data_IF_584782363387
#
_entry.id   IF_584782363387
#
_cell.length_a   1.000
_cell.length_b   1.000
_cell.length_c   1.000
_cell.angle_alpha   90.00
_cell.angle_beta   90.00
_cell.angle_gamma   90.00
#
_symmetry.space_group_name_H-M   'P 1'
#
loop_
_entity.id
_entity.type
_entity.pdbx_description
1 polymer ?
#
# COMPACT_ATOMS: atom_id res chain seq x y z
N UNK A 1 -16.41 -2.64 -8.74
CA UNK A 1 -15.77 -2.16 -7.77
C UNK A 1 -14.89 -0.68 -8.34
N UNK A 2 -14.24 -1.13 -9.59
CA UNK A 2 -13.72 0.14 -10.51
C UNK A 2 -14.43 1.50 -10.74
N UNK A 3 -15.37 1.11 -11.40
CA UNK A 3 -15.94 2.21 -12.17
C UNK A 3 -16.26 2.37 -10.48
N UNK A 4 -16.72 2.56 -9.60
CA UNK A 4 -17.38 3.24 -8.39
C UNK A 4 -16.21 3.99 -7.66
N UNK A 5 -14.74 3.26 -7.84
CA UNK A 5 -13.60 3.59 -7.32
C UNK A 5 -13.24 5.14 -8.03
N UNK A 6 -13.35 5.18 -10.04
CA UNK A 6 -13.04 6.01 -10.44
C UNK A 6 -14.11 7.45 -10.18
N UNK A 7 -15.26 7.20 -10.18
CA UNK A 7 -16.50 7.92 -9.69
C UNK A 7 -16.00 8.38 -8.81
N UNK A 8 -15.71 7.69 -7.63
CA UNK A 8 -15.23 8.55 -6.14
C UNK A 8 -13.81 9.33 -6.36
N UNK A 9 -13.18 9.33 -7.24
CA UNK A 9 -12.30 9.98 -7.66
C UNK A 9 -12.64 11.34 -8.35
N UNK A 10 -13.48 11.36 -9.32
CA UNK A 10 -13.56 12.17 -10.04
C UNK A 10 -14.78 13.07 -9.09
N UNK A 11 -15.35 12.79 -8.17
CA UNK A 11 -16.11 13.69 -7.24
C UNK A 11 -15.31 14.12 -6.23
N UNK A 12 -14.15 13.56 -5.86
CA UNK A 12 -13.18 14.03 -4.91
C UNK A 12 -12.57 15.26 -5.13
N UNK A 13 -11.80 14.90 -6.46
CA UNK A 13 -10.84 15.74 -7.02
C UNK A 13 -11.57 17.40 -7.35
N UNK A 14 -12.83 17.18 -7.64
CA UNK A 14 -13.43 18.77 -7.41
C UNK A 14 -14.33 18.94 -6.72
N UNK A 15 -14.41 18.27 -5.62
CA UNK A 15 -14.66 18.83 -4.04
C UNK A 15 -16.04 18.61 -3.99
N UNK A 16 -16.84 17.58 -4.82
CA UNK A 16 -18.42 17.57 -4.66
C UNK A 16 -18.40 15.74 -4.16
N UNK A 17 -17.45 15.07 -3.19
CA UNK A 17 -17.65 14.30 -2.64
C UNK A 17 -18.00 14.24 -1.54
N UNK A 18 -19.77 14.46 -0.88
CA UNK A 18 -20.61 14.86 -0.28
C UNK A 18 -20.50 13.49 0.90
N UNK A 19 -20.44 13.64 1.78
CA UNK A 19 -20.30 12.38 2.92
C UNK A 19 -21.67 11.50 2.71
N UNK A 20 -22.61 11.77 2.44
CA UNK A 20 -24.08 10.47 1.75
C UNK A 20 -23.38 9.74 0.42
N UNK A 21 -22.57 10.41 -0.21
CA UNK A 21 -22.22 9.68 -1.49
C UNK A 21 -20.84 9.31 -1.29
N UNK A 22 -19.84 9.57 -0.12
CA UNK A 22 -19.15 8.64 0.25
C UNK A 22 -19.48 7.27 0.71
N UNK A 23 -20.29 7.53 1.91
CA UNK A 23 -20.88 6.15 2.81
C UNK A 23 -21.60 5.20 2.32
N UNK A 24 -22.32 5.84 0.68
CA UNK A 24 -22.59 5.06 -0.01
C UNK A 24 -21.82 4.32 -0.71
N UNK A 25 -20.62 4.70 -1.10
CA UNK A 25 -19.50 4.32 -1.89
C UNK A 25 -18.50 2.99 -0.66
N UNK A 26 -18.52 3.73 0.41
CA UNK A 26 -18.40 2.62 1.31
C UNK A 26 -18.91 1.30 1.66
N UNK A 27 -20.37 1.78 1.47
CA UNK A 27 -21.22 0.45 1.99
C UNK A 27 -20.77 -0.41 0.57
N UNK A 28 -21.27 0.04 -0.12
CA UNK A 28 -20.54 -0.82 -1.81
C UNK A 28 -19.83 -1.36 -2.05
N UNK A 29 -18.74 -1.10 -1.69
CA UNK A 29 -17.15 -1.68 -1.76
C UNK A 29 -16.92 -2.34 -0.27
N UNK A 30 -17.24 -2.29 1.12
CA UNK A 30 -17.41 -3.28 2.15
C UNK A 30 -18.59 -4.13 1.56
N UNK A 31 -19.54 -4.34 1.02
CA UNK A 31 -20.25 -5.64 0.55
C UNK A 31 -19.71 -6.46 -0.66
N UNK A 32 -19.32 -5.81 -1.58
CA UNK A 32 -18.25 -6.36 -2.70
C UNK A 32 -17.01 -6.85 -1.99
N UNK A 33 -16.45 -6.51 -1.04
CA UNK A 33 -14.99 -7.19 -0.53
C UNK A 33 -15.46 -8.45 0.61
N UNK A 34 -16.37 -7.95 0.67
CA UNK A 34 -16.91 -9.52 2.10
C UNK A 34 -17.66 -10.81 1.03
N UNK A 35 -17.91 -10.28 -0.01
CA UNK A 35 -18.29 -11.28 -1.29
C UNK A 35 -16.75 -12.30 -1.16
N UNK A 36 -16.27 -11.41 -1.89
CA UNK A 36 -14.75 -11.83 -2.20
C UNK A 36 -13.71 -12.59 -0.81
N UNK A 37 -14.16 -12.07 0.43
CA UNK A 37 -13.34 -12.84 1.28
C UNK A 37 -13.79 -13.83 1.99
N UNK A 38 -15.37 -13.53 1.55
CA UNK A 38 -15.98 -15.24 1.87
C UNK A 38 -15.56 -16.35 0.96
N UNK A 39 -15.27 -16.38 -0.21
CA UNK A 39 -14.70 -17.06 -1.47
C UNK A 39 -13.31 -17.51 -0.67
N UNK A 40 -12.49 -17.13 -0.15
CA UNK A 40 -11.58 -17.79 0.85
C UNK A 40 -10.94 -18.07 1.35
N UNK A 41 -12.22 -17.95 2.27
CA UNK A 41 -12.58 -19.00 3.89
C UNK A 41 -11.78 -18.17 4.57
N UNK A 42 -11.82 -18.01 5.85
CA UNK A 42 -11.21 -17.16 6.87
C UNK A 42 -9.77 -17.72 7.31
N UNK A 43 -8.92 -16.46 6.89
CA UNK A 43 -7.52 -16.73 7.27
C UNK A 43 -7.08 -17.21 8.84
N UNK A 44 -6.84 -18.45 8.94
CA UNK A 44 -6.22 -18.83 10.30
C UNK A 44 -5.11 -18.67 10.59
N UNK A 45 -5.15 -18.15 12.24
CA UNK A 45 -3.92 -17.61 12.81
C UNK A 45 -3.71 -15.81 12.92
N UNK A 46 -3.62 -15.24 13.68
CA UNK A 46 -3.44 -13.89 14.01
C UNK A 46 -2.10 -13.99 13.51
N UNK A 47 -1.09 -13.17 13.32
CA UNK A 47 0.58 -12.71 12.97
C UNK A 47 0.89 -12.93 14.47
N UNK A 48 1.75 -13.45 15.53
CA UNK A 48 2.47 -13.12 16.51
C UNK A 48 2.65 -11.86 16.74
N UNK A 49 1.77 -11.66 17.62
CA UNK A 49 2.26 -9.83 18.32
C UNK A 49 3.49 -10.12 18.36
N UNK A 50 4.20 -8.86 16.99
CA UNK A 50 5.58 -8.46 17.07
C UNK A 50 5.48 -7.09 18.12
N UNK A 51 5.88 -7.25 19.41
CA UNK A 51 5.89 -6.48 20.66
C UNK A 51 6.46 -5.43 20.06
N UNK A 52 6.29 -4.31 20.44
CA UNK A 52 6.85 -3.01 19.99
C UNK A 52 6.10 -2.70 21.51
N UNK A 53 7.48 -2.53 22.11
CA UNK A 53 7.99 -2.06 23.89
C UNK A 53 9.21 -2.61 24.20
N UNK A 54 10.01 -3.21 23.68
CA UNK A 54 11.49 -3.87 24.42
C UNK A 54 11.82 -2.79 23.92
N UNK A 55 12.29 -1.79 25.25
CA UNK A 55 13.95 -1.24 25.27
C UNK A 55 15.43 -2.00 25.66
N UNK A 56 14.84 -3.37 24.55
CA UNK A 56 15.67 -3.94 24.69
C UNK A 56 16.81 -3.97 23.31
N UNK A 57 18.31 -4.24 23.81
CA UNK A 57 19.35 -4.75 23.13
C UNK A 57 19.20 -5.78 22.60
N UNK A 58 18.24 -5.88 21.68
CA UNK A 58 18.36 -7.36 21.31
C UNK A 58 19.24 -7.35 19.63
N UNK A 59 19.43 -8.64 18.95
CA UNK A 59 20.24 -8.66 18.11
C UNK A 59 19.51 -7.80 16.59
N UNK A 60 20.46 -6.94 16.49
CA UNK A 60 19.89 -5.76 15.26
C UNK A 60 19.35 -6.48 14.59
N UNK A 61 17.74 -6.38 14.16
CA UNK A 61 17.03 -6.98 12.96
C UNK A 61 17.54 -5.72 12.17
N UNK A 62 18.29 -6.24 10.71
CA UNK A 62 18.93 -5.73 9.90
C UNK A 62 17.85 -4.38 8.94
N UNK A 63 18.64 -2.90 9.35
CA UNK A 63 17.31 -2.20 8.64
C UNK A 63 17.21 -1.98 7.33
N UNK A 64 18.17 -3.08 6.70
CA UNK A 64 18.24 -3.24 5.55
C UNK A 64 16.96 -4.17 4.78
N UNK A 65 16.11 -4.93 5.67
CA UNK A 65 14.91 -5.79 5.66
C UNK A 65 13.26 -5.12 5.33
N UNK A 66 12.58 -5.45 4.32
CA UNK A 66 11.33 -4.59 5.09
C UNK A 66 10.54 -5.63 6.19
N UNK A 67 9.53 -5.24 6.92
CA UNK A 67 9.25 -6.08 8.29
C UNK A 67 7.86 -5.50 8.38
N UNK A 68 6.95 -5.81 9.07
CA UNK A 68 5.41 -5.32 9.34
C UNK A 68 6.05 -4.50 10.97
N UNK A 69 5.39 -3.12 10.56
CA UNK A 69 5.24 -2.15 11.70
C UNK A 69 4.11 -2.19 12.43
N UNK A 70 3.17 -2.91 11.87
CA UNK A 70 1.42 -2.83 12.32
C UNK A 70 0.78 -3.86 11.71
N UNK A 71 -0.07 -4.91 12.65
CA UNK A 71 -0.81 -5.63 12.14
C UNK A 71 -2.45 -5.42 12.44
N UNK A 72 -3.40 -5.20 11.77
CA UNK A 72 -4.50 -4.76 11.89
C UNK A 72 -5.25 -5.93 11.04
N UNK A 73 -6.85 -5.72 11.28
CA UNK A 73 -7.91 -6.42 10.95
C UNK A 73 -7.89 -6.88 9.57
N UNK A 74 -8.10 -5.37 8.71
CA UNK A 74 -8.03 -5.92 7.37
C UNK A 74 -6.98 -5.14 6.49
N UNK A 75 -5.71 -4.58 6.94
CA UNK A 75 -4.62 -4.08 6.85
C UNK A 75 -3.22 -4.10 7.75
N UNK A 76 -2.46 -4.64 7.22
CA UNK A 76 -0.94 -4.31 7.67
C UNK A 76 -0.26 -2.70 7.25
N UNK A 77 0.82 -2.18 8.69
CA UNK A 77 1.86 -1.78 7.99
C UNK A 77 2.90 -2.00 7.67
N UNK A 78 3.65 -2.03 6.80
CA UNK A 78 5.22 -2.32 6.29
C UNK A 78 5.64 -1.05 6.57
N UNK A 79 7.24 -1.36 6.81
CA UNK A 79 8.41 -0.76 6.61
C UNK A 79 9.18 -0.90 5.41
N UNK A 80 9.20 -0.32 4.70
CA UNK A 80 9.67 -0.42 3.43
C UNK A 80 11.25 0.66 3.33
N UNK A 81 12.49 -0.04 3.79
CA UNK A 81 13.67 0.09 3.35
C UNK A 81 13.78 0.55 2.25
N UNK A 82 14.94 1.87 2.28
CA UNK A 82 15.63 1.92 0.76
C UNK A 82 16.05 0.77 -0.29
N UNK A 83 16.29 1.54 -1.36
CA UNK A 83 16.71 -0.06 -2.25
C UNK A 83 15.97 -0.90 -2.91
N UNK A 84 14.40 -0.72 -2.49
CA UNK A 84 13.28 -1.84 -2.60
C UNK A 84 11.99 -1.10 -3.67
N UNK A 85 11.91 -1.76 -4.63
CA UNK A 85 10.98 -1.37 -4.72
C UNK A 85 9.75 -1.86 -5.09
N UNK A 86 8.41 -0.78 -5.17
CA UNK A 86 7.07 -0.62 -5.12
C UNK A 86 6.49 -0.49 -6.56
N UNK A 87 5.56 -1.96 -6.85
CA UNK A 87 4.34 -1.49 -8.31
C UNK A 87 3.29 -1.49 -7.81
N UNK A 88 2.57 -0.63 -8.58
CA UNK A 88 1.00 -0.50 -8.26
C UNK A 88 0.73 -0.39 -9.62
N UNK A 89 0.12 -1.26 -10.38
CA UNK A 89 -0.10 -0.89 -11.94
C UNK A 89 -1.58 -1.45 -11.67
N UNK A 90 -2.55 -1.28 -12.71
CA UNK A 90 -3.79 -1.34 -12.79
C UNK A 90 -3.73 -2.46 -13.86
N UNK A 91 -4.49 -3.46 -13.04
CA UNK A 91 -4.41 -5.04 -13.31
C UNK A 91 -4.50 -5.75 -15.13
N UNK A 92 -5.34 -4.52 -15.93
CA UNK A 92 -5.04 -4.49 -17.22
C UNK A 92 -3.39 -4.30 -18.07
N UNK A 93 -2.63 -3.40 -17.31
CA UNK A 93 -1.41 -3.64 -17.83
C UNK A 93 -0.42 -4.27 -17.50
N UNK A 94 -0.80 -5.29 -16.34
CA UNK A 94 0.11 -6.54 -16.23
C UNK A 94 -0.51 -7.81 -17.38
N UNK A 95 -1.79 -7.96 -17.85
CA UNK A 95 -2.13 -8.49 -19.34
C UNK A 95 -0.98 -7.80 -20.22
N UNK A 96 -1.04 -6.67 -20.35
CA UNK A 96 0.10 -6.13 -21.43
C UNK A 96 1.65 -6.32 -21.36
N UNK A 97 2.36 -6.08 -20.18
CA UNK A 97 3.01 -6.52 -20.50
C UNK A 97 3.59 -7.80 -19.94
N UNK A 98 4.80 -8.71 -20.89
CA UNK A 98 4.96 -9.84 -20.93
C UNK A 98 5.57 -9.95 -19.30
N UNK A 99 5.72 -10.99 -18.81
CA UNK A 99 6.93 -11.21 -17.73
C UNK A 99 7.33 -11.55 -18.00
N UNK A 100 8.66 -10.27 -17.65
CA UNK A 100 9.96 -10.07 -18.07
C UNK A 100 10.35 -10.82 -17.48
N UNK A 101 10.74 -12.42 -18.74
CA UNK A 101 11.68 -13.15 -18.82
C UNK A 101 13.04 -12.55 -19.41
N UNK A 102 13.54 -11.85 -18.59
CA UNK A 102 14.63 -11.42 -19.17
C UNK A 102 16.13 -11.96 -18.50
N UNK A 103 16.79 -11.90 -18.97
CA UNK A 103 17.76 -12.72 -18.16
C UNK A 103 18.10 -12.16 -16.74
N UNK A 104 18.51 -13.03 -15.98
CA UNK A 104 19.39 -12.68 -14.79
C UNK A 104 20.54 -11.98 -14.92
N UNK A 105 20.13 -11.04 -14.38
CA UNK A 105 21.65 -10.11 -14.65
C UNK A 105 21.79 -9.25 -13.66
N UNK A 106 22.46 -9.66 -12.78
CA UNK A 106 23.12 -8.56 -11.44
C UNK A 106 23.05 -7.95 -10.62
N UNK A 107 21.38 -6.98 -11.14
CA UNK A 107 20.93 -6.12 -10.72
C UNK A 107 19.35 -5.50 -10.42
N UNK A 108 18.63 -6.40 -10.49
CA UNK A 108 17.12 -6.45 -10.41
C UNK A 108 17.26 -6.13 -9.08
N UNK A 109 16.11 -4.62 -8.79
CA UNK A 109 16.48 -4.13 -7.26
C UNK A 109 15.19 -5.40 -6.42
N UNK A 110 15.67 -5.31 -4.87
CA UNK A 110 14.47 -6.52 -4.44
C UNK A 110 13.34 -5.65 -4.38
N UNK A 111 12.02 -6.44 -4.48
CA UNK A 111 10.79 -6.01 -4.86
C UNK A 111 10.02 -5.98 -3.65
N UNK A 112 9.34 -5.34 -3.19
CA UNK A 112 8.42 -5.46 -2.17
C UNK A 112 7.24 -6.70 -2.45
N UNK A 113 7.08 -6.74 -3.75
CA UNK A 113 5.60 -7.84 -3.95
C UNK A 113 6.50 -9.60 -3.50
N UNK A 114 7.94 -9.71 -4.10
CA UNK A 114 7.94 -10.83 -4.07
C UNK A 114 8.25 -11.31 -2.31
N UNK A 115 8.80 -10.09 -1.21
CA UNK A 115 9.10 -10.30 -0.05
C UNK A 115 7.57 -10.63 1.10
N UNK A 116 6.42 -9.91 0.36
CA UNK A 116 5.33 -9.63 0.69
C UNK A 116 4.42 -11.29 0.63
N UNK A 117 4.56 -11.88 -0.48
CA UNK A 117 4.08 -12.90 -1.19
C UNK A 117 4.97 -14.28 -0.41
N UNK A 118 6.54 -14.26 -0.34
CA UNK A 118 7.32 -14.97 0.74
C UNK A 118 6.92 -15.05 2.12
N UNK A 119 6.57 -13.79 2.90
CA UNK A 119 6.37 -13.90 4.02
C UNK A 119 5.00 -13.49 4.66
N UNK A 120 4.23 -13.25 4.33
CA UNK A 120 2.79 -13.01 4.45
C UNK A 120 1.90 -14.11 3.64
N UNK A 121 2.11 -15.04 2.41
CA UNK A 121 1.20 -15.68 1.85
C UNK A 121 1.06 -17.08 2.26
N UNK A 122 1.91 -17.27 3.12
CA UNK A 122 1.26 -18.66 3.69
C UNK A 122 0.56 -18.07 4.78
N UNK A 123 0.26 -17.28 5.14
CA UNK A 123 -0.89 -16.17 6.19
C UNK A 123 -2.02 -15.73 6.03
N UNK A 124 -1.86 -14.97 4.75
CA UNK A 124 -2.94 -13.77 4.12
C UNK A 124 -2.78 -13.89 2.31
N UNK A 125 -3.84 -15.10 2.22
CA UNK A 125 -4.05 -15.22 1.09
C UNK A 125 -4.30 -14.53 0.08
N UNK A 126 -4.45 -13.12 0.23
CA UNK A 126 -4.32 -11.67 -0.22
C UNK A 126 -3.28 -11.36 -1.07
N UNK A 127 -2.53 -11.70 -0.26
CA UNK A 127 -0.83 -11.48 0.28
C UNK A 127 0.19 -12.34 -1.23
N UNK A 128 -0.95 -13.42 -1.79
CA UNK A 128 -0.55 -14.00 -3.05
C UNK A 128 -1.46 -13.43 -4.64
N UNK A 129 -2.98 -12.35 -4.41
CA UNK A 129 -3.70 -12.43 -5.27
C UNK A 129 -2.63 -11.03 -6.27
N UNK A 130 -2.31 -11.50 -7.21
CA UNK A 130 -1.39 -10.51 -8.04
C UNK A 130 -2.57 -9.17 -8.72
N UNK A 131 -3.98 -9.81 -8.38
CA UNK A 131 -5.33 -8.96 -9.34
C UNK A 131 -5.62 -7.70 -8.29
N UNK A 132 -4.98 -7.88 -7.20
CA UNK A 132 -5.25 -7.04 -6.21
C UNK A 132 -3.90 -6.69 -5.69
N UNK A 133 -2.79 -6.46 -6.53
CA UNK A 133 -1.28 -6.24 -6.10
C UNK A 133 -1.07 -6.71 -5.32
N UNK A 134 -1.33 -7.85 -4.49
CA UNK A 134 -0.79 -8.44 -3.48
C UNK A 134 -1.28 -8.04 -1.67
N UNK A 135 -2.09 -6.83 -2.14
CA UNK A 135 -2.63 -6.00 -1.23
C UNK A 135 -2.22 -4.21 -1.02
N UNK A 136 -1.12 -4.18 -1.97
CA UNK A 136 -0.69 -2.85 -2.13
C UNK A 136 -1.41 -1.54 -2.67
N UNK A 137 -1.89 -1.28 -2.03
CA UNK A 137 -2.79 0.14 -2.64
C UNK A 137 -1.65 1.61 -2.62
N UNK A 138 -0.79 1.87 -2.16
CA UNK A 138 0.28 2.79 -2.58
C UNK A 138 1.86 2.25 -3.02
N UNK A 139 2.19 3.25 -3.87
CA UNK A 139 3.77 2.88 -3.72
C UNK A 139 4.39 4.14 -3.12
N UNK A 140 5.84 3.55 -2.76
CA UNK A 140 6.92 4.49 -2.04
C UNK A 140 8.03 4.45 -3.10
N UNK A 141 8.73 5.94 -3.53
CA UNK A 141 9.87 5.86 -4.43
C UNK A 141 10.99 4.61 -4.08
N UNK A 142 11.97 3.65 -4.92
CA UNK A 142 13.25 2.35 -5.17
C UNK A 142 13.67 3.33 -3.42
N UNK A 143 14.44 4.22 -3.43
CA UNK A 143 15.27 5.14 -2.07
C UNK A 143 14.30 5.55 -1.46
N UNK A 144 12.94 6.22 -1.42
CA UNK A 144 11.95 6.25 -0.13
C UNK A 144 11.91 5.39 0.89
N UNK A 145 12.58 5.52 2.18
CA UNK A 145 11.85 4.46 2.85
C UNK A 145 10.53 4.99 4.07
N UNK A 146 10.01 4.27 4.34
CA UNK A 146 9.08 4.21 5.38
C UNK A 146 7.81 3.64 5.42
N UNK A 147 6.72 3.84 5.91
CA UNK A 147 5.34 3.30 5.88
C UNK A 147 4.69 3.62 4.72
N UNK A 148 4.03 1.60 4.53
CA UNK A 148 3.54 1.56 3.33
C UNK A 148 1.97 1.07 4.47
N UNK A 149 1.47 1.18 3.70
CA UNK A 149 -0.19 0.04 3.77
C UNK A 149 -0.22 -1.02 3.02
N UNK A 150 -0.60 -2.10 3.54
CA UNK A 150 -0.68 -3.83 2.71
C UNK A 150 -2.31 -3.90 2.95
N UNK A 151 -3.21 -4.32 1.88
CA UNK A 151 -4.09 -5.07 2.33
C UNK A 151 -3.88 -6.24 3.05
N UNK A 152 -4.70 -6.93 3.80
CA UNK A 152 -5.04 -8.49 4.14
C UNK A 152 -6.32 -8.89 4.06
N UNK A 153 -7.14 -8.41 3.68
CA UNK A 153 -8.25 -8.52 3.18
C UNK A 153 -9.06 -8.14 2.18
N UNK A 154 -9.83 -8.60 1.38
CA UNK A 154 -10.53 -7.90 -0.04
C UNK A 154 -11.20 -6.12 0.96
N UNK A 155 -12.02 -6.39 1.49
CA UNK A 155 -12.49 -5.40 2.61
C UNK A 155 -11.47 -4.76 2.67
N UNK A 156 -10.26 -4.41 3.09
CA UNK A 156 -9.76 -4.25 3.85
C UNK A 156 -8.41 -3.45 2.34
N UNK A 157 -8.83 -4.21 1.31
CA UNK A 157 -8.08 -3.26 -0.08
C UNK A 157 -9.23 -2.58 -0.92
N UNK A 158 -10.25 -2.27 -0.62
CA UNK A 158 -10.83 -1.64 -1.60
C UNK A 158 -11.04 -0.36 -0.28
N UNK A 159 -11.12 -0.76 0.85
CA UNK A 159 -11.30 0.62 1.66
C UNK A 159 -10.40 1.30 1.64
N UNK A 160 -8.98 0.41 1.50
CA UNK A 160 -7.45 1.23 1.78
C UNK A 160 -7.73 2.14 0.00
N UNK A 161 -7.62 1.40 -0.26
CA UNK A 161 -7.79 2.26 -2.18
C UNK A 161 -9.19 3.68 -2.04
N UNK A 162 -10.44 3.14 -1.57
CA UNK A 162 -11.06 4.62 -1.60
C UNK A 162 -10.20 5.29 -0.55
N UNK A 163 -9.50 5.50 0.45
CA UNK A 163 -8.90 6.35 1.42
C UNK A 163 -8.21 7.45 0.37
N UNK A 164 -7.22 6.58 -0.51
CA UNK A 164 -6.27 7.21 -1.24
C UNK A 164 -7.24 7.79 -2.19
N UNK A 165 -7.96 7.00 -3.14
CA UNK A 165 -8.46 8.02 -4.19
C UNK A 165 -9.25 9.04 -3.96
N UNK A 166 -9.90 8.93 -2.29
CA UNK A 166 -10.87 10.17 -1.58
C UNK A 166 -9.87 10.96 -1.21
N UNK A 167 -8.62 11.19 -1.43
CA UNK A 167 -7.51 12.10 -0.34
C UNK A 167 -8.04 12.12 0.45
N UNK A 168 -8.53 11.17 1.75
CA UNK A 168 -8.81 11.27 2.50
C UNK A 168 -7.66 10.76 3.53
N UNK A 169 -6.35 10.45 3.01
CA UNK A 169 -5.14 9.99 3.97
C UNK A 169 -4.45 11.13 4.15
N UNK A 170 -3.89 11.14 5.17
CA UNK A 170 -2.76 12.06 5.10
C UNK A 170 -1.14 11.84 5.51
N UNK A 171 -0.55 12.07 4.42
CA UNK A 171 1.17 11.28 4.13
C UNK A 171 1.63 12.56 4.83
N UNK A 172 2.87 12.06 5.48
CA UNK A 172 3.90 13.01 6.51
C UNK A 172 5.22 12.38 5.90
N UNK A 173 6.59 13.17 5.61
CA UNK A 173 7.70 12.47 5.22
C UNK A 173 8.33 13.92 6.09
N UNK A 174 9.74 12.94 6.34
CA UNK A 174 10.90 13.73 7.16
C UNK A 174 11.86 13.36 5.42
N UNK A 175 12.71 14.81 5.65
CA UNK A 175 13.64 14.70 4.79
C UNK A 175 14.44 15.94 4.85
N UNK A 176 16.40 15.79 4.28
CA UNK A 176 16.84 16.35 4.47
C UNK A 176 17.09 17.26 3.31
N UNK A 177 17.31 18.51 3.39
CA UNK A 177 16.95 18.90 2.36
C UNK A 177 18.74 19.94 2.23
N UNK A 178 18.92 19.91 1.35
CA UNK A 178 20.33 20.84 0.95
C UNK A 178 19.76 22.43 1.27
N UNK A 179 20.55 23.22 2.09
CA UNK A 179 20.28 24.41 2.81
C UNK A 179 19.56 24.46 3.68
N UNK A 180 19.28 25.97 4.25
CA UNK A 180 18.35 26.04 5.47
C UNK A 180 17.02 26.21 4.63
N UNK A 181 16.21 25.90 5.72
CA UNK A 181 15.07 26.16 4.71
C UNK A 181 14.07 27.28 5.79
N UNK A 182 13.39 28.43 5.09
CA UNK A 182 12.40 29.49 6.33
C UNK A 182 12.28 28.95 6.92
N UNK A 183 12.12 29.46 8.96
CA UNK A 183 11.58 28.80 9.58
C UNK A 183 9.75 28.77 9.88
N UNK A 184 9.38 29.12 8.64
CA UNK A 184 7.77 28.98 8.45
C UNK A 184 7.13 27.64 7.82
N UNK A 185 6.24 27.78 8.36
CA UNK A 185 5.74 26.70 7.15
C UNK A 185 5.23 27.23 5.88
N UNK A 186 5.88 26.61 4.70
CA UNK A 186 5.30 27.14 3.31
C UNK A 186 4.76 25.89 2.77
N UNK A 187 3.55 26.14 1.45
CA UNK A 187 3.10 25.40 0.79
C UNK A 187 3.59 25.54 -0.54
N UNK A 188 3.60 24.30 -1.34
CA UNK A 188 3.96 24.30 -2.94
C UNK A 188 3.07 23.64 -3.60
N UNK A 189 2.27 24.62 -3.85
CA UNK A 189 1.32 24.20 -5.30
C UNK A 189 1.54 25.18 -6.68
N UNK A 190 2.45 23.64 -7.25
CA UNK A 190 3.07 23.82 -8.52
C UNK A 190 2.65 22.97 -9.06
N UNK A 191 2.34 22.83 -10.51
CA UNK A 191 2.20 21.30 -11.36
C UNK A 191 3.56 21.02 -11.77
N UNK A 192 3.26 19.60 -11.30
CA UNK A 192 4.57 18.67 -11.92
C UNK A 192 4.49 18.63 -13.35
N UNK A 193 5.51 18.72 -14.30
CA UNK A 193 5.49 18.64 -15.70
C UNK A 193 6.88 17.45 -16.07
N UNK A 194 6.33 16.34 -17.05
CA UNK A 194 7.44 15.36 -16.82
C UNK A 194 8.01 16.32 -18.56
N UNK A 195 9.59 16.36 -18.19
CA UNK A 195 10.12 16.76 -19.58
C UNK A 195 10.30 15.59 -20.20
#
# INVERSE_FOLDING_TARGET
>A
PKAVLSLAQGLAASDFLQDSCYSSVVACLQRYGRLLDAEVGPSQEPFPAVAFGGSGIGPSRSATEPRILQDLEDVCVLWKPPGWTVTVSDALAQLECPPESGPTLSGQGRRLQDWISESLGTVRPLALDAKVQFGLVHRLDRDTSGALVCATTYVGYYMAQLQFTARRTRKIYVCLCQRSLPPAPASLDTPLRFA
#
